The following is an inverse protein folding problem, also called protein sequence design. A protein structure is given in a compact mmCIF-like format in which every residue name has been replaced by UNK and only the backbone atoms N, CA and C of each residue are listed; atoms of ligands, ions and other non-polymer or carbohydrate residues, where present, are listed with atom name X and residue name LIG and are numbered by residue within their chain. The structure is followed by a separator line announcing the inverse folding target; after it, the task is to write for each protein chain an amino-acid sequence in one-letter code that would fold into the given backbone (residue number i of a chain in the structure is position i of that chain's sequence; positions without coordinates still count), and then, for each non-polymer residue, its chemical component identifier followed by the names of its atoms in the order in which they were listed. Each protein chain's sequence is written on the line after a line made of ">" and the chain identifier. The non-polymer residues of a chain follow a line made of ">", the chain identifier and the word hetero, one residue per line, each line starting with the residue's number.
data_IF_937120160658
#
_entry.id   IF_937120160658
#
_cell.length_a   1.000
_cell.length_b   1.000
_cell.length_c   1.000
_cell.angle_alpha   90.00
_cell.angle_beta   90.00
_cell.angle_gamma   90.00
#
_symmetry.space_group_name_H-M   'P 1'
#
loop_
_entity.id
_entity.type
_entity.pdbx_description
1 polymer ?
#
# COMPACT_ATOMS: atom_id res chain seq x y z
N UNK A 1 -7.54 14.16 18.31
CA UNK A 1 -7.84 13.27 18.92
C UNK A 1 -6.91 11.88 18.23
N UNK A 2 -6.16 11.22 19.29
CA UNK A 2 -5.19 10.20 18.91
C UNK A 2 -5.73 9.10 18.74
N UNK A 3 -5.73 8.92 17.35
CA UNK A 3 -6.41 7.36 16.71
C UNK A 3 -5.63 6.53 17.82
N UNK A 4 -6.09 5.20 18.18
CA UNK A 4 -6.19 4.33 19.34
C UNK A 4 -4.86 3.32 18.14
N UNK A 5 -4.11 3.34 18.93
CA UNK A 5 -3.21 1.97 18.08
C UNK A 5 -4.22 0.77 18.16
N UNK A 6 -3.89 0.45 16.64
CA UNK A 6 -4.56 -0.99 16.74
C UNK A 6 -4.05 -1.90 17.85
N UNK A 7 -5.18 -2.62 18.58
CA UNK A 7 -4.81 -4.37 19.39
C UNK A 7 -3.86 -4.37 18.44
N UNK A 8 -3.01 -6.06 19.27
CA UNK A 8 -2.44 -6.98 18.12
C UNK A 8 -3.35 -8.01 17.83
N UNK A 9 -4.90 -8.23 18.09
CA UNK A 9 -6.10 -8.77 18.08
C UNK A 9 -6.32 -8.41 16.78
N UNK A 10 -6.75 -6.81 16.45
CA UNK A 10 -7.10 -6.42 15.41
C UNK A 10 -6.00 -7.01 13.81
N UNK A 11 -4.70 -6.20 14.44
CA UNK A 11 -3.59 -6.79 13.46
C UNK A 11 -3.66 -8.08 13.24
N UNK A 12 -3.84 -9.04 13.56
CA UNK A 12 -3.82 -10.18 13.32
C UNK A 12 -4.98 -10.60 12.26
N UNK A 13 -5.86 -10.19 12.54
CA UNK A 13 -7.44 -10.46 11.69
C UNK A 13 -6.97 -9.92 11.03
N UNK A 14 -6.83 -8.63 10.78
CA UNK A 14 -6.20 -8.23 9.55
C UNK A 14 -5.49 -8.67 8.47
N UNK A 15 -4.28 -9.13 8.74
CA UNK A 15 -3.49 -10.03 8.32
C UNK A 15 -4.16 -11.64 7.60
N UNK A 16 -5.26 -11.88 8.38
CA UNK A 16 -5.80 -13.28 8.18
C UNK A 16 -6.61 -12.63 6.86
N UNK A 17 -7.51 -11.68 6.65
CA UNK A 17 -8.13 -11.21 5.93
C UNK A 17 -9.69 -11.57 6.76
N UNK A 18 -9.88 -11.60 8.21
CA UNK A 18 -10.93 -11.79 9.01
C UNK A 18 -11.31 -11.16 9.52
N UNK A 19 -10.95 -9.52 9.42
CA UNK A 19 -11.39 -8.01 9.80
C UNK A 19 -12.64 -7.70 8.95
N UNK A 20 -13.30 -6.88 10.10
CA UNK A 20 -14.38 -5.70 9.36
C UNK A 20 -13.73 -4.73 8.62
N UNK A 21 -14.64 -3.71 7.77
CA UNK A 21 -13.83 -3.05 7.24
C UNK A 21 -13.79 -1.47 7.92
N UNK A 22 -13.92 -1.53 9.19
CA UNK A 22 -13.71 -0.56 10.07
C UNK A 22 -11.85 -0.84 10.89
N UNK A 23 -11.72 -2.26 10.79
CA UNK A 23 -10.55 -3.00 11.23
C UNK A 23 -9.29 -2.63 10.30
N UNK A 24 -9.72 -3.15 9.21
CA UNK A 24 -9.30 -2.61 7.83
C UNK A 24 -8.87 -1.13 7.91
N UNK A 25 -9.58 -0.32 7.90
CA UNK A 25 -9.54 0.79 7.75
C UNK A 25 -8.68 1.51 9.12
N UNK A 26 -8.67 1.10 10.22
CA UNK A 26 -7.98 1.20 11.54
C UNK A 26 -6.45 1.24 10.95
N UNK A 27 -6.05 0.02 10.80
CA UNK A 27 -4.78 -1.00 10.80
C UNK A 27 -3.96 -0.12 9.71
N UNK A 28 -4.82 0.19 8.19
CA UNK A 28 -4.15 0.75 6.85
C UNK A 28 -3.73 2.18 7.67
N UNK A 29 -4.38 3.40 8.13
CA UNK A 29 -4.46 4.61 8.66
C UNK A 29 -3.16 4.14 9.29
N UNK A 30 -3.25 3.60 10.46
CA UNK A 30 -2.40 3.55 11.57
C UNK A 30 -0.53 3.03 11.02
N UNK A 31 -0.73 2.19 9.90
CA UNK A 31 0.51 1.43 9.43
C UNK A 31 1.34 2.66 8.67
N UNK A 32 0.24 3.09 7.74
CA UNK A 32 0.64 4.51 6.97
C UNK A 32 1.27 5.59 7.51
N UNK A 33 0.91 5.81 8.63
CA UNK A 33 1.08 6.77 9.52
C UNK A 33 2.43 6.32 10.71
N UNK A 34 2.94 5.27 11.09
CA UNK A 34 3.28 5.07 11.96
C UNK A 34 4.70 3.57 11.22
N UNK A 35 4.56 3.46 10.33
CA UNK A 35 5.15 2.11 9.81
C UNK A 35 6.54 1.87 9.67
N UNK A 36 7.08 2.99 10.05
CA UNK A 36 8.74 3.70 9.90
C UNK A 36 9.08 3.62 11.42
N UNK A 37 7.79 3.57 12.52
CA UNK A 37 8.48 3.96 13.62
C UNK A 37 8.93 2.33 14.17
N UNK A 38 9.72 2.08 15.14
CA UNK A 38 10.52 1.39 16.31
C UNK A 38 9.44 0.80 16.66
N UNK A 39 8.34 1.14 17.60
CA UNK A 39 7.05 0.45 17.88
C UNK A 39 6.20 -0.36 16.65
N UNK A 40 6.05 0.31 15.59
CA UNK A 40 5.33 -0.59 14.77
C UNK A 40 6.54 -1.86 14.39
N UNK A 41 7.78 -1.52 13.67
CA UNK A 41 8.52 -2.23 13.85
C UNK A 41 8.49 -3.80 14.85
N UNK A 42 8.34 -3.59 15.98
CA UNK A 42 8.48 -4.42 17.40
C UNK A 42 6.93 -5.10 17.33
N UNK A 43 6.15 -4.44 17.39
CA UNK A 43 4.44 -5.12 17.15
C UNK A 43 4.38 -6.04 16.13
N UNK A 44 4.95 -5.82 14.65
CA UNK A 44 5.18 -6.65 13.60
C UNK A 44 6.04 -7.81 13.82
N UNK A 45 7.03 -7.78 14.98
CA UNK A 45 8.08 -8.38 15.11
C UNK A 45 7.19 -9.44 16.16
N UNK A 46 6.92 -8.96 16.95
CA UNK A 46 6.09 -9.87 17.98
C UNK A 46 5.05 -10.61 17.42
N UNK A 47 4.52 -10.26 16.39
CA UNK A 47 3.11 -10.80 15.66
C UNK A 47 3.86 -12.27 14.50
N UNK A 48 4.75 -11.89 13.84
CA UNK A 48 5.68 -12.59 13.34
C UNK A 48 5.98 -13.91 14.25
N UNK A 49 6.32 -14.00 15.45
CA UNK A 49 7.25 -14.77 16.12
C UNK A 49 6.02 -15.70 16.96
N UNK A 50 5.07 -15.12 17.02
CA UNK A 50 3.80 -15.96 17.33
C UNK A 50 3.06 -16.60 16.30
N UNK A 51 3.50 -16.57 15.19
CA UNK A 51 2.91 -17.26 13.47
C UNK A 51 3.80 -17.92 13.73
N UNK A 52 4.99 -18.23 14.00
CA UNK A 52 6.12 -18.99 14.03
C UNK A 52 5.81 -20.58 15.14
N UNK A 53 5.42 -19.94 16.20
CA UNK A 53 5.16 -20.63 17.33
C UNK A 53 3.54 -21.88 16.74
N UNK A 54 2.92 -20.70 16.34
CA UNK A 54 1.55 -21.63 16.47
C UNK A 54 1.21 -22.54 15.06
N UNK A 55 2.45 -22.54 14.55
CA UNK A 55 2.24 -23.55 13.44
C UNK A 55 3.36 -25.14 13.81
N UNK A 56 3.97 -24.61 14.70
CA UNK A 56 4.69 -25.89 15.71
C UNK A 56 3.94 -26.52 16.72
N UNK A 57 2.44 -26.24 17.19
CA UNK A 57 2.04 -27.28 17.86
C UNK A 57 1.27 -28.35 18.05
N UNK A 58 1.07 -28.52 16.95
CA UNK A 58 0.93 -30.59 16.75
C UNK A 58 1.83 -31.20 16.59
N UNK A 59 2.14 -31.95 17.98
CA UNK A 59 3.29 -32.60 17.88
C UNK A 59 2.92 -33.63 16.61
N UNK A 60 4.42 -34.73 16.24
CA UNK A 60 3.93 -35.82 15.09
C UNK A 60 3.48 -36.88 15.83
N UNK A 61 3.64 -36.96 17.31
CA UNK A 61 2.83 -37.80 17.93
C UNK A 61 1.25 -37.85 18.07
N UNK A 62 0.71 -36.68 17.79
CA UNK A 62 -0.50 -36.63 17.76
C UNK A 62 -0.85 -36.87 16.53
N UNK A 63 -0.27 -36.40 15.40
CA UNK A 63 -0.87 -36.68 14.53
C UNK A 63 -0.79 -38.09 13.73
N UNK A 64 0.04 -39.12 14.28
CA UNK A 64 0.28 -40.11 14.62
C UNK A 64 -0.85 -40.27 14.64
N UNK A 65 -1.50 -40.58 16.73
CA UNK A 65 -2.29 -41.07 16.95
C UNK A 65 -3.69 -40.34 16.72
N UNK A 66 -3.53 -39.63 16.28
CA UNK A 66 -5.27 -39.23 15.29
C UNK A 66 -4.91 -40.24 14.13
N UNK A 67 -4.16 -40.43 13.03
CA UNK A 67 -4.12 -41.71 11.94
C UNK A 67 -4.17 -42.49 12.13
N UNK A 68 -3.72 -43.35 14.01
CA UNK A 68 -3.92 -44.32 13.88
C UNK A 68 -5.94 -44.49 14.75
N UNK A 69 -5.89 -43.64 14.75
CA UNK A 69 -7.79 -43.53 15.47
C UNK A 69 -8.60 -43.75 14.11
N UNK A 70 -8.31 -42.92 12.97
CA UNK A 70 -8.63 -42.78 11.96
C UNK A 70 -8.59 -44.40 11.34
N UNK A 71 -7.40 -45.12 11.32
CA UNK A 71 -7.35 -46.12 10.60
C UNK A 71 -8.00 -47.27 11.54
N UNK A 72 -8.07 -46.72 12.57
CA UNK A 72 -8.81 -47.97 13.40
C UNK A 72 -10.21 -48.32 12.96
N UNK A 73 -11.17 -46.71 13.12
CA UNK A 73 -12.70 -46.28 13.06
C UNK A 73 -12.31 -47.04 11.50
N UNK A 74 -12.05 -47.36 10.85
CA UNK A 74 -11.85 -47.88 9.46
C UNK A 74 -11.78 -49.06 9.56
N UNK A 75 -10.90 -49.79 10.46
CA UNK A 75 -10.94 -51.44 10.42
C UNK A 75 -12.00 -52.01 11.38
N UNK A 76 -12.63 -51.25 12.56
CA UNK A 76 -13.91 -51.77 12.92
C UNK A 76 -15.26 -52.24 12.72
N UNK A 77 -15.40 -51.30 10.95
CA UNK A 77 -16.35 -51.16 10.76
C UNK A 77 -16.29 -52.91 9.28
N UNK A 78 -15.96 -53.98 9.86
CA UNK A 78 -16.33 -54.98 9.62
C UNK A 78 -17.48 -55.76 9.68
N UNK A 79 -18.92 -55.73 8.76
CA UNK A 79 -19.77 -56.65 9.04
C UNK A 79 -19.61 -57.99 8.93
N UNK A 80 -20.35 -58.88 9.67
CA UNK A 80 -20.53 -60.25 9.32
C UNK A 80 -21.16 -60.87 8.07
N UNK A 81 -20.89 -61.29 7.50
CA UNK A 81 -21.10 -62.12 6.10
C UNK A 81 -22.53 -62.77 6.80
N UNK A 82 -23.65 -61.67 5.78
CA UNK A 82 -24.87 -62.78 5.72
C UNK A 82 -24.97 -63.36 4.12
N UNK A 83 -24.87 -64.06 3.55
CA UNK A 83 -25.08 -64.42 2.45
C UNK A 83 -26.38 -64.07 1.54
N UNK A 84 -26.54 -63.16 1.03
CA UNK A 84 -27.57 -63.11 -0.31
C UNK A 84 -26.80 -62.53 -1.17
N UNK A 85 -27.27 -63.44 -2.59
CA UNK A 85 -26.54 -62.74 -3.39
C UNK A 85 -27.32 -61.72 -4.36
N UNK A 86 -27.41 -60.69 -4.34
CA UNK A 86 -27.67 -59.12 -4.89
C UNK A 86 -26.52 -58.59 -5.34
N UNK A 87 -27.00 -58.65 -6.93
CA UNK A 87 -25.86 -57.81 -7.90
C UNK A 87 -25.21 -56.54 -6.84
N UNK A 88 -23.74 -56.50 -6.72
CA UNK A 88 -23.15 -55.85 -6.52
C UNK A 88 -23.06 -54.00 -6.63
N UNK A 89 -24.37 -53.70 -6.63
CA UNK A 89 -24.26 -52.16 -6.65
C UNK A 89 -23.49 -51.45 -5.33
N UNK A 90 -22.91 -51.98 -4.23
CA UNK A 90 -22.10 -51.42 -2.80
C UNK A 90 -20.87 -51.09 -4.04
N UNK A 91 -20.31 -52.26 -4.58
CA UNK A 91 -19.01 -52.45 -5.48
C UNK A 91 -19.19 -51.47 -6.47
N UNK A 92 -19.96 -51.39 -6.88
CA UNK A 92 -20.08 -50.19 -8.39
C UNK A 92 -20.19 -48.46 -7.88
N UNK A 93 -20.72 -48.70 -6.36
CA UNK A 93 -20.75 -47.38 -5.41
C UNK A 93 -19.09 -47.17 -5.07
N UNK A 94 -18.38 -47.95 -4.76
CA UNK A 94 -17.21 -47.75 -4.24
C UNK A 94 -16.05 -48.10 -5.36
N UNK A 95 -16.23 -48.11 -6.40
CA UNK A 95 -15.53 -47.53 -8.12
C UNK A 95 -15.75 -46.16 -8.63
N UNK A 96 -17.12 -46.17 -8.46
CA UNK A 96 -17.20 -44.47 -8.85
C UNK A 96 -16.62 -43.57 -7.73
N UNK A 97 -16.97 -43.71 -6.38
CA UNK A 97 -16.12 -43.13 -5.24
C UNK A 97 -14.96 -42.89 -5.25
N UNK A 98 -14.51 -44.03 -5.65
CA UNK A 98 -12.68 -43.85 -6.19
C UNK A 98 -12.22 -42.94 -6.85
N UNK A 99 -13.04 -43.00 -8.22
CA UNK A 99 -12.81 -42.06 -9.59
C UNK A 99 -12.97 -40.72 -9.45
N UNK A 100 -14.26 -40.18 -8.12
CA UNK A 100 -14.35 -39.16 -7.93
C UNK A 100 -13.50 -38.47 -6.62
N UNK A 101 -13.04 -39.58 -6.03
CA UNK A 101 -12.37 -38.88 -4.69
C UNK A 101 -10.80 -38.84 -5.15
N UNK A 102 -10.13 -39.40 -5.63
CA UNK A 102 -8.49 -39.19 -6.73
C UNK A 102 -8.78 -37.36 -7.31
N UNK A 103 -9.68 -36.77 -7.95
CA UNK A 103 -9.35 -35.52 -8.60
C UNK A 103 -10.02 -34.24 -6.96
N UNK A 104 -11.12 -35.19 -6.82
CA UNK A 104 -11.15 -34.05 -5.18
C UNK A 104 -9.82 -33.74 -4.66
N UNK A 105 -9.38 -35.04 -4.25
CA UNK A 105 -8.09 -34.90 -3.31
C UNK A 105 -6.99 -34.17 -4.35
N UNK A 106 -6.65 -34.42 -5.82
CA UNK A 106 -5.83 -33.55 -6.26
C UNK A 106 -6.24 -32.11 -6.52
N UNK A 107 -7.41 -31.82 -6.51
CA UNK A 107 -8.01 -30.70 -6.72
C UNK A 107 -7.96 -29.64 -5.64
N UNK A 108 -8.18 -31.09 -4.65
CA UNK A 108 -7.96 -29.99 -2.32
C UNK A 108 -6.41 -29.73 -1.97
N UNK A 109 -5.34 -30.73 -2.57
CA UNK A 109 -4.52 -30.84 -2.90
C UNK A 109 -3.56 -29.71 -3.26
N UNK A 110 -4.30 -29.05 -4.44
CA UNK A 110 -3.87 -28.17 -6.07
C UNK A 110 -4.39 -26.87 -4.75
N UNK A 111 -5.37 -26.46 -4.37
CA UNK A 111 -6.18 -25.33 -3.73
C UNK A 111 -5.45 -25.48 -2.64
N UNK A 112 -5.16 -26.51 -1.69
CA UNK A 112 -3.91 -25.84 -0.35
C UNK A 112 -2.62 -25.43 -0.67
N UNK A 113 -1.92 -26.29 -1.94
CA UNK A 113 -1.04 -25.41 -2.32
C UNK A 113 -0.80 -24.07 -2.65
N UNK A 114 -2.20 -23.86 -3.88
CA UNK A 114 -1.83 -22.49 -3.73
C UNK A 114 -2.35 -21.15 -2.54
N UNK A 115 -3.10 -21.94 -1.34
CA UNK A 115 -3.49 -21.23 -0.47
C UNK A 115 -1.77 -21.20 0.24
N UNK A 116 -0.85 -22.08 0.78
CA UNK A 116 0.25 -21.60 1.09
C UNK A 116 1.36 -20.83 0.32
N UNK A 117 0.98 -20.77 -1.03
CA UNK A 117 1.79 -19.97 -1.53
C UNK A 117 1.56 -18.12 -1.45
N UNK A 118 0.45 -18.02 -1.15
CA UNK A 118 -0.18 -16.70 -0.32
C UNK A 118 0.32 -16.61 0.73
N UNK A 119 0.47 -17.58 1.72
CA UNK A 119 1.07 -17.41 3.05
C UNK A 119 2.35 -16.83 3.36
N UNK A 120 2.97 -17.24 2.57
CA UNK A 120 4.38 -16.96 2.75
C UNK A 120 5.27 -15.50 1.77
N UNK A 121 4.48 -14.78 1.61
CA UNK A 121 4.28 -13.17 0.61
C UNK A 121 5.70 -13.04 1.58
N UNK A 122 7.01 -12.47 0.96
CA UNK A 122 8.28 -11.76 2.09
C UNK A 122 7.89 -10.55 0.99
N UNK A 123 7.81 -9.24 2.04
CA UNK A 123 7.58 -8.21 1.83
C UNK A 123 8.81 -6.94 1.37
N UNK A 124 8.89 -6.71 0.38
CA UNK A 124 10.32 -5.59 0.65
C UNK A 124 9.94 -3.93 0.80
N UNK A 125 10.55 -3.62 1.97
CA UNK A 125 10.60 -2.04 1.99
C UNK A 125 11.40 -1.14 1.60
N UNK A 126 11.43 -0.32 0.73
CA UNK A 126 12.27 0.42 0.06
C UNK A 126 11.90 2.18 0.23
N UNK A 127 12.73 2.71 0.67
CA UNK A 127 12.26 4.49 1.33
C UNK A 127 13.72 5.39 0.64
N UNK A 128 13.08 6.49 0.43
CA UNK A 128 13.90 7.53 0.26
C UNK A 128 14.09 8.35 1.39
N UNK A 129 15.23 8.97 1.84
CA UNK A 129 15.33 10.06 3.05
C UNK A 129 14.94 10.97 2.85
N UNK A 130 14.54 12.08 3.48
CA UNK A 130 14.68 13.29 3.23
C UNK A 130 16.28 13.59 2.45
N UNK A 131 15.98 14.81 1.28
CA UNK A 131 16.72 14.88 0.09
C UNK A 131 17.20 14.33 -0.41
N UNK A 132 16.72 13.02 -0.70
CA UNK A 132 17.03 11.67 -1.37
C UNK A 132 16.30 11.65 -2.79
N UNK A 133 16.44 11.25 -3.43
CA UNK A 133 15.69 10.73 -4.85
C UNK A 133 15.91 9.39 -5.10
N UNK A 134 15.29 8.10 -4.69
CA UNK A 134 15.54 6.87 -5.09
C UNK A 134 14.95 6.44 -6.64
N UNK A 135 15.37 5.90 -7.44
CA UNK A 135 15.03 4.70 -8.55
C UNK A 135 15.03 3.65 -8.37
N UNK A 136 14.09 2.81 -8.31
CA UNK A 136 13.97 1.42 -7.99
C UNK A 136 12.69 0.34 -9.23
N UNK A 137 13.31 -0.66 -9.25
CA UNK A 137 11.94 -1.45 -10.07
C UNK A 137 11.86 -2.57 -9.44
N UNK A 138 10.99 -2.91 -9.69
CA UNK A 138 9.61 -4.20 -9.34
C UNK A 138 9.90 -4.95 -9.74
N UNK A 139 9.63 -6.55 -8.93
CA UNK A 139 9.61 -7.48 -9.80
C UNK A 139 9.03 -8.10 -10.88
N UNK A 140 7.40 -7.20 -11.58
CA UNK A 140 6.71 -7.26 -12.66
C UNK A 140 7.72 -5.87 -13.63
N UNK A 141 8.94 -5.41 -13.60
CA UNK A 141 9.74 -4.71 -14.55
C UNK A 141 8.78 -2.90 -14.34
N UNK A 142 8.35 -3.06 -13.39
CA UNK A 142 7.29 -1.92 -12.95
C UNK A 142 8.49 -0.61 -12.46
N UNK A 143 8.92 0.36 -13.07
CA UNK A 143 9.89 1.20 -12.92
C UNK A 143 9.17 2.79 -11.74
N UNK A 144 9.70 2.95 -10.65
CA UNK A 144 9.46 3.78 -9.66
C UNK A 144 10.34 4.70 -9.30
N UNK A 145 10.03 5.89 -9.60
CA UNK A 145 11.10 6.91 -9.16
C UNK A 145 10.36 7.09 -7.33
N UNK A 146 11.15 7.43 -6.67
CA UNK A 146 10.82 7.95 -5.14
C UNK A 146 11.12 8.98 -4.93
N UNK A 147 10.33 9.89 -4.37
CA UNK A 147 10.68 11.64 -4.20
C UNK A 147 11.34 11.26 -2.41
N UNK A 148 11.69 12.46 -1.75
CA UNK A 148 11.97 12.49 -0.54
C UNK A 148 10.88 12.45 0.36
N UNK A 149 11.73 11.66 1.57
CA UNK A 149 10.71 11.16 2.34
C UNK A 149 9.67 10.19 2.19
N UNK A 150 9.15 9.53 0.92
CA UNK A 150 9.05 8.17 -0.10
C UNK A 150 8.97 6.99 0.79
N UNK A 151 8.23 5.84 1.00
CA UNK A 151 7.99 4.65 1.26
C UNK A 151 7.25 4.20 0.44
N UNK A 152 7.91 2.76 0.09
CA UNK A 152 7.17 2.05 -0.86
C UNK A 152 7.50 0.08 -0.56
N UNK A 153 6.38 -0.88 0.21
CA UNK A 153 6.02 -1.85 -0.05
C UNK A 153 5.59 -2.97 -0.22
N UNK A 154 6.22 -3.55 -0.57
CA UNK A 154 6.59 -4.54 -2.50
C UNK A 154 6.31 -6.48 -1.89
N UNK A 155 5.51 -6.86 -1.98
CA UNK A 155 6.10 -8.11 -2.21
C UNK A 155 7.47 -8.75 -3.05
N UNK A 156 8.33 -9.77 -2.91
CA UNK A 156 9.59 -10.40 -3.50
C UNK A 156 8.80 -10.86 -4.94
N UNK A 157 7.89 -11.83 -4.95
CA UNK A 157 7.07 -11.81 -6.16
C UNK A 157 5.43 -11.63 -6.54
N UNK A 158 5.16 -10.68 -7.47
CA UNK A 158 3.49 -10.48 -7.15
C UNK A 158 2.70 -12.05 -7.21
N UNK A 159 2.20 -12.41 -6.32
CA UNK A 159 1.23 -13.84 -6.49
C UNK A 159 -0.37 -13.43 -6.66
N UNK A 160 -0.95 -14.27 -7.05
CA UNK A 160 -2.15 -14.04 -7.31
C UNK A 160 -2.66 -13.26 -8.06
N UNK A 161 -4.34 -12.69 -8.29
CA UNK A 161 -4.95 -11.97 -9.50
C UNK A 161 -3.82 -10.63 -9.21
N UNK A 162 -4.05 -9.72 -8.30
CA UNK A 162 -3.43 -8.63 -8.58
C UNK A 162 -1.47 -8.39 -8.15
N UNK A 163 -1.25 -7.17 -8.69
CA UNK A 163 -0.07 -7.07 -8.40
C UNK A 163 0.16 -5.27 -7.09
N UNK A 164 0.01 -6.06 -6.06
CA UNK A 164 -0.52 -4.86 -4.90
C UNK A 164 0.96 -4.66 -4.33
N UNK A 165 0.83 -2.92 -4.02
CA UNK A 165 2.05 -2.23 -3.37
C UNK A 165 1.31 -1.77 -2.13
N UNK A 166 1.89 -1.56 -1.32
CA UNK A 166 1.65 -0.10 -0.51
C UNK A 166 2.65 1.07 -0.40
N UNK A 167 1.95 2.14 -0.66
CA UNK A 167 3.03 3.74 -1.06
C UNK A 167 2.31 4.43 0.20
N UNK A 168 3.82 5.60 0.28
CA UNK A 168 3.06 6.68 1.02
C UNK A 168 4.53 7.68 0.84
N UNK A 169 3.78 8.81 0.15
CA UNK A 169 5.03 10.07 -0.60
C UNK A 169 4.46 10.20 -1.87
N UNK A 170 6.05 10.70 -2.26
CA UNK A 170 5.41 11.16 -3.84
C UNK A 170 6.41 10.39 -4.72
N UNK A 171 5.90 9.92 -5.54
CA UNK A 171 6.65 9.13 -6.81
C UNK A 171 5.80 8.85 -8.02
N UNK A 172 6.90 8.99 -8.91
CA UNK A 172 6.66 8.93 -10.40
C UNK A 172 6.18 7.03 -11.09
N UNK A 173 5.48 6.74 -11.15
CA UNK A 173 5.32 5.31 -11.56
C UNK A 173 5.19 5.05 -13.07
N UNK A 174 6.05 4.32 -13.49
CA UNK A 174 5.92 3.50 -15.26
C UNK A 174 5.58 2.33 -14.80
N UNK A 175 4.19 1.66 -14.71
CA UNK A 175 3.66 0.81 -14.51
C UNK A 175 4.11 -0.27 -15.60
N UNK A 176 4.73 -1.51 -15.87
CA UNK A 176 4.30 -2.61 -17.19
C UNK A 176 3.19 -2.85 -17.18
N UNK A 177 3.15 -3.11 -18.89
CA UNK A 177 1.91 -3.20 -19.52
C UNK A 177 1.35 -4.98 -19.08
N UNK A 178 -0.17 -4.97 -18.36
CA UNK A 178 -0.40 -6.44 -18.41
C UNK A 178 -2.14 -6.46 -17.56
N UNK A 179 -2.80 -6.64 -18.95
CA UNK A 179 -4.05 -6.03 -18.62
C UNK A 179 -5.19 -7.61 -17.99
N UNK A 180 -4.37 -8.64 -17.61
CA UNK A 180 -4.67 -9.66 -17.18
C UNK A 180 -4.75 -9.91 -15.40
N UNK A 181 -3.52 -9.13 -15.01
CA UNK A 181 -3.06 -8.97 -13.81
C UNK A 181 -3.15 -7.08 -12.91
N UNK A 182 -4.32 -6.53 -13.23
CA UNK A 182 -3.75 -5.21 -12.51
C UNK A 182 -2.81 -5.03 -11.73
N UNK A 183 -2.58 -3.71 -11.72
CA UNK A 183 -1.64 -3.21 -10.69
C UNK A 183 -2.24 -2.21 -9.81
N UNK A 184 -2.33 -2.27 -8.67
CA UNK A 184 -3.06 -1.78 -7.43
C UNK A 184 -1.93 -1.12 -6.49
N UNK A 185 -2.23 0.13 -5.97
CA UNK A 185 -1.24 1.01 -5.17
C UNK A 185 -2.11 1.08 -3.88
N UNK A 186 -1.99 0.47 -2.96
CA UNK A 186 -2.67 0.83 -1.61
C UNK A 186 -2.11 2.15 -1.03
N UNK A 187 -2.93 3.20 -0.84
CA UNK A 187 -2.51 4.68 -0.17
C UNK A 187 -2.89 5.23 0.72
N UNK A 188 -2.95 5.43 1.93
CA UNK A 188 -3.51 5.82 2.95
C UNK A 188 -4.96 5.23 2.96
N UNK A 189 -6.04 6.03 2.60
CA UNK A 189 -7.43 5.74 2.76
C UNK A 189 -7.86 5.61 1.43
N UNK A 190 -6.84 5.32 0.02
CA UNK A 190 -7.32 5.98 -1.33
C UNK A 190 -6.30 4.40 -1.84
N UNK A 191 -6.82 4.13 -3.06
CA UNK A 191 -6.20 3.33 -3.71
C UNK A 191 -6.52 3.70 -5.15
N UNK A 192 -4.58 3.01 -6.19
CA UNK A 192 -5.22 3.29 -7.53
C UNK A 192 -5.01 2.09 -8.19
N UNK A 193 -5.84 2.00 -9.14
CA UNK A 193 -5.77 0.91 -10.07
C UNK A 193 -5.53 1.06 -11.69
N UNK A 194 -4.50 0.48 -12.36
CA UNK A 194 -3.99 0.44 -13.54
C UNK A 194 -3.53 -1.00 -14.00
N UNK A 195 -3.19 -0.68 -15.48
CA UNK A 195 -2.96 -1.97 -16.46
C UNK A 195 -1.73 -2.09 -16.69
N UNK A 196 -1.25 -0.63 -17.21
CA UNK A 196 0.44 -0.30 -17.91
C UNK A 196 0.09 1.20 -18.06
N UNK A 197 0.74 1.92 -17.38
CA UNK A 197 0.20 3.56 -17.43
C UNK A 197 1.49 4.24 -16.57
N UNK A 198 1.68 5.38 -17.31
CA UNK A 198 2.64 6.34 -16.73
C UNK A 198 1.69 7.54 -15.69
N UNK A 199 2.19 7.65 -14.45
CA UNK A 199 1.36 8.95 -13.48
C UNK A 199 2.57 9.23 -12.17
N UNK A 200 2.17 10.19 -12.16
CA UNK A 200 2.79 10.55 -10.63
C UNK A 200 1.48 10.73 -9.74
N UNK A 201 2.01 9.95 -8.67
CA UNK A 201 0.94 10.13 -7.13
C UNK A 201 1.59 10.73 -6.12
N UNK A 202 1.12 11.63 -5.49
CA UNK A 202 1.73 12.72 -4.38
C UNK A 202 0.66 12.29 -3.40
N UNK A 203 0.57 11.40 -2.33
CA UNK A 203 0.41 10.67 -0.72
C UNK A 203 0.83 10.75 -0.29
N UNK A 204 1.76 12.10 0.80
CA UNK A 204 1.85 11.88 1.93
C UNK A 204 1.06 12.15 3.01
N UNK A 205 1.77 11.26 4.01
CA UNK A 205 0.93 11.04 5.09
C UNK A 205 0.38 12.06 5.54
N UNK A 206 0.87 13.46 6.37
CA UNK A 206 1.09 14.62 6.93
C UNK A 206 0.00 15.78 5.75
N UNK A 207 0.30 15.49 5.03
CA UNK A 207 -0.26 16.21 4.11
C UNK A 207 -1.98 16.52 3.63
N UNK A 208 -2.92 17.19 3.63
CA UNK A 208 -4.00 17.48 3.33
C UNK A 208 -4.90 16.63 2.18
N UNK A 209 -3.89 16.67 1.09
CA UNK A 209 -4.19 16.05 -0.41
C UNK A 209 -3.65 14.96 -0.79
N UNK A 210 -4.58 14.29 -1.56
CA UNK A 210 -3.94 13.55 -2.47
C UNK A 210 -3.78 14.09 -4.03
N UNK A 211 -2.80 13.69 -4.89
CA UNK A 211 -2.56 14.05 -5.82
C UNK A 211 -2.07 12.96 -6.65
N UNK A 212 -3.06 13.09 -8.08
CA UNK A 212 -2.64 11.76 -8.82
C UNK A 212 -3.21 12.47 -10.78
N UNK A 213 -1.45 12.53 -11.19
CA UNK A 213 -1.60 13.04 -12.51
C UNK A 213 -1.27 11.99 -13.38
N UNK A 214 -1.93 12.05 -14.07
CA UNK A 214 -1.85 10.89 -15.23
C UNK A 214 -1.42 11.30 -16.94
N UNK A 215 -0.50 10.72 -16.91
CA UNK A 215 0.91 11.13 -18.21
C UNK A 215 0.41 10.37 -19.29
N UNK A 216 -0.04 8.55 -19.21
CA UNK A 216 0.24 7.90 -20.36
C UNK A 216 -0.99 6.74 -20.12
N UNK A 217 -1.43 6.12 -20.37
CA UNK A 217 -2.53 5.12 -20.24
C UNK A 217 -4.22 5.80 -19.38
N UNK A 218 -4.36 4.97 -18.81
CA UNK A 218 -5.30 4.90 -17.71
C UNK A 218 -5.58 4.80 -16.37
N UNK A 219 -5.81 5.82 -15.23
CA UNK A 219 -5.73 5.41 -14.05
C UNK A 219 -7.47 5.22 -13.17
N UNK A 220 -7.99 4.53 -12.72
CA UNK A 220 -9.05 4.54 -12.05
C UNK A 220 -8.84 4.52 -10.00
N UNK A 221 -8.84 6.11 -10.18
CA UNK A 221 -8.65 6.23 -8.80
C UNK A 221 -9.89 5.74 -7.79
N UNK A 222 -9.71 5.08 -6.69
CA UNK A 222 -10.51 5.27 -5.63
C UNK A 222 -10.33 5.63 -4.55
N UNK A 223 -11.46 6.54 -3.66
CA UNK A 223 -11.34 7.23 -2.54
C UNK A 223 -12.73 7.18 -1.94
N UNK A 224 -12.68 7.68 -0.56
CA UNK A 224 -14.27 7.06 0.28
C UNK A 224 -14.79 8.32 0.17
N UNK A 225 -16.33 8.48 0.26
CA UNK A 225 -17.26 9.46 0.28
C UNK A 225 -17.09 10.04 1.59
N UNK A 226 -18.11 11.18 1.98
CA UNK A 226 -18.31 11.63 2.95
C UNK A 226 -18.76 10.80 4.05
N UNK A 227 -19.49 9.47 2.92
CA UNK A 227 -20.68 8.73 4.11
C UNK A 227 -20.14 7.48 3.93
N UNK A 228 -18.38 7.36 3.65
CA UNK A 228 -17.46 6.36 3.80
C UNK A 228 -18.24 5.40 2.25
N UNK A 229 -18.69 5.64 1.62
CA UNK A 229 -18.87 4.62 0.41
C UNK A 229 -17.55 5.05 -0.79
N UNK A 230 -17.09 4.00 -1.51
CA UNK A 230 -15.93 3.89 -2.03
C UNK A 230 -16.60 4.70 -3.50
N UNK A 231 -16.11 6.00 -3.84
CA UNK A 231 -15.65 6.30 -4.94
C UNK A 231 -14.71 5.93 -6.31
N UNK A 232 -15.15 6.05 -6.90
CA UNK A 232 -14.11 5.74 -8.30
C UNK A 232 -13.92 6.71 -9.36
N UNK A 233 -13.17 7.33 -9.42
CA UNK A 233 -12.70 8.76 -10.48
C UNK A 233 -11.84 8.07 -11.42
N UNK A 234 -11.84 8.00 -12.90
CA UNK A 234 -11.15 7.80 -14.05
C UNK A 234 -10.56 8.48 -15.07
N UNK A 235 -9.33 8.83 -14.90
CA UNK A 235 -8.14 10.08 -15.47
C UNK A 235 -8.09 9.21 -16.69
N UNK A 236 -8.03 10.55 -17.76
CA UNK A 236 -7.04 10.17 -18.72
C UNK A 236 -6.34 10.93 -19.12
N UNK A 237 -5.06 10.99 -19.89
CA UNK A 237 -4.10 11.69 -20.34
C UNK A 237 -4.04 13.13 -20.28
N UNK A 238 -3.03 13.75 -19.89
CA UNK A 238 -3.29 15.29 -19.38
C UNK A 238 -4.36 15.72 -17.64
N UNK A 239 -5.09 14.52 -17.16
CA UNK A 239 -5.83 15.20 -16.04
C UNK A 239 -5.31 14.80 -15.18
N UNK A 240 -5.50 15.70 -14.10
CA UNK A 240 -5.30 15.33 -12.75
C UNK A 240 -6.25 15.75 -11.67
N UNK A 241 -6.32 14.69 -10.44
CA UNK A 241 -7.01 15.06 -9.52
C UNK A 241 -6.43 15.61 -8.32
N UNK A 242 -7.36 15.98 -7.59
CA UNK A 242 -6.80 16.20 -6.29
C UNK A 242 -8.08 15.66 -5.60
N UNK A 243 -7.56 15.29 -4.09
CA UNK A 243 -8.23 14.57 -3.49
C UNK A 243 -8.13 15.23 -1.82
N UNK A 244 -9.30 15.81 -1.36
CA UNK A 244 -8.86 16.71 0.18
C UNK A 244 -9.16 15.78 0.86
N UNK A 245 -8.76 15.18 2.16
CA UNK A 245 -8.66 14.35 3.26
C UNK A 245 -9.81 14.22 4.27
N UNK A 246 -9.96 16.21 4.32
CA UNK A 246 -10.52 16.72 5.03
C UNK A 246 -11.94 16.80 4.55
N UNK A 247 -11.84 17.39 3.83
CA UNK A 247 -13.40 17.86 3.62
C UNK A 247 -14.21 16.70 1.97
N UNK A 248 -12.97 15.59 1.88
CA UNK A 248 -13.52 14.79 1.14
C UNK A 248 -13.80 15.10 -0.53
N UNK A 249 -13.90 16.30 -0.64
CA UNK A 249 -13.81 16.68 -1.86
C UNK A 249 -12.84 16.45 -3.24
N UNK A 250 -13.16 15.78 -4.15
CA UNK A 250 -12.49 15.66 -5.45
C UNK A 250 -12.67 16.83 -6.14
N UNK A 251 -11.28 17.28 -7.26
CA UNK A 251 -11.62 18.30 -7.78
C UNK A 251 -10.71 17.64 -9.21
N UNK A 252 -11.05 17.37 -10.73
CA UNK A 252 -10.29 16.87 -11.53
C UNK A 252 -10.14 18.42 -12.60
N UNK A 253 -8.99 18.20 -13.23
CA UNK A 253 -8.24 19.64 -13.82
C UNK A 253 -7.18 18.79 -14.80
N UNK A 254 -6.92 19.78 -15.84
CA UNK A 254 -6.19 19.55 -16.89
C UNK A 254 -4.87 20.13 -16.16
N UNK A 255 -3.86 19.61 -16.45
CA UNK A 255 -2.15 19.82 -16.44
C UNK A 255 -1.22 20.07 -17.55
N UNK A 256 -0.24 20.38 -17.72
CA UNK A 256 0.96 20.41 -18.52
C UNK A 256 1.47 19.13 -18.25
N UNK A 257 1.76 18.65 -19.04
CA UNK A 257 2.22 17.54 -19.18
C UNK A 257 4.11 17.06 -18.49
N UNK A 258 4.47 18.71 -18.81
CA UNK A 258 5.94 18.57 -18.52
C UNK A 258 6.54 19.05 -16.90
N UNK A 259 5.30 19.02 -16.44
CA UNK A 259 5.51 19.76 -15.30
C UNK A 259 5.53 18.93 -13.93
N UNK A 260 4.71 17.56 -13.96
CA UNK A 260 4.39 16.92 -13.42
C UNK A 260 5.74 15.53 -12.91
N UNK A 261 6.84 15.21 -13.73
CA UNK A 261 7.46 14.66 -13.29
C UNK A 261 9.18 15.43 -12.99
N UNK A 262 8.85 16.94 -13.21
CA UNK A 262 10.72 17.75 -12.83
C UNK A 262 10.82 17.38 -11.89
N UNK A 263 10.35 17.23 -10.66
CA UNK A 263 11.15 17.07 -9.36
C UNK A 263 12.06 16.30 -9.79
N UNK A 264 11.99 14.95 -10.23
CA UNK A 264 13.42 14.31 -10.67
C UNK A 264 14.69 15.03 -11.17
N UNK A 265 14.25 16.04 -11.71
CA UNK A 265 15.40 16.89 -12.53
C UNK A 265 15.65 18.20 -11.53
N UNK A 266 15.26 18.07 -10.38
CA UNK A 266 15.70 19.32 -9.52
C UNK A 266 14.71 20.48 -9.84
N UNK A 267 13.62 20.39 -10.08
CA UNK A 267 13.04 21.29 -10.64
C UNK A 267 10.98 21.30 -9.77
N UNK A 268 11.18 22.75 -9.46
CA UNK A 268 9.66 23.10 -8.87
C UNK A 268 8.68 24.00 -9.04
N UNK A 269 7.59 23.33 -9.09
CA UNK A 269 6.47 24.54 -9.81
C UNK A 269 5.67 24.65 -8.80
N UNK A 270 5.05 25.66 -8.06
CA UNK A 270 4.13 26.00 -7.19
C UNK A 270 3.26 26.91 -7.85
N UNK A 271 2.21 26.22 -7.90
CA UNK A 271 0.62 26.84 -8.96
C UNK A 271 -0.06 27.14 -7.64
N UNK A 272 0.00 28.31 -7.19
CA UNK A 272 -1.52 28.71 -6.17
C UNK A 272 -0.87 27.94 -4.98
N UNK A 273 0.32 27.56 -4.30
CA UNK A 273 0.47 26.65 -3.58
C UNK A 273 0.74 27.32 -2.05
N UNK A 274 -0.11 27.15 -0.67
CA UNK A 274 0.00 27.45 0.29
C UNK A 274 1.71 27.70 0.73
N UNK A 275 2.15 28.39 1.86
CA UNK A 275 3.59 28.60 2.25
C UNK A 275 3.24 27.71 3.32
N UNK A 276 2.39 26.85 3.88
CA UNK A 276 2.69 25.41 4.41
C UNK A 276 3.05 24.39 3.97
N UNK A 277 2.28 24.71 2.75
CA UNK A 277 2.49 23.57 2.06
C UNK A 277 4.01 23.12 1.30
N UNK A 278 4.43 24.34 0.41
CA UNK A 278 5.56 25.10 0.43
C UNK A 278 6.49 24.31 1.39
N UNK A 279 6.84 24.72 2.39
CA UNK A 279 7.04 24.58 3.63
C UNK A 279 7.74 22.52 3.76
N UNK A 280 6.26 22.29 3.55
CA UNK A 280 6.84 20.79 4.03
C UNK A 280 7.41 19.98 2.56
N UNK A 281 7.19 20.73 1.40
CA UNK A 281 7.76 20.44 0.56
C UNK A 281 9.28 20.78 0.77
N UNK A 282 9.86 21.61 0.97
CA UNK A 282 11.02 22.00 1.43
C UNK A 282 12.05 21.23 2.05
N UNK A 283 11.07 21.01 3.04
CA UNK A 283 11.59 19.92 4.56
C UNK A 283 11.79 18.77 3.97
N UNK A 284 11.23 18.23 2.79
CA UNK A 284 11.04 17.23 2.61
C UNK A 284 12.68 16.77 1.13
N UNK A 285 12.36 17.96 0.49
CA UNK A 285 13.37 18.07 -0.33
C UNK A 285 15.49 18.70 0.28
N UNK A 286 14.99 19.26 0.99
CA UNK A 286 16.10 19.65 1.50
C UNK A 286 16.94 19.14 2.80
N UNK A 287 16.21 18.77 3.83
CA UNK A 287 16.23 17.82 4.22
C UNK A 287 16.75 18.88 5.75
N UNK A 288 15.69 19.74 5.64
CA UNK A 288 15.35 20.82 7.18
C UNK A 288 14.26 20.79 7.79
N UNK A 289 13.94 21.56 8.83
CA UNK A 289 12.50 21.89 9.38
C UNK A 289 12.22 23.32 9.52
N UNK A 290 11.16 23.60 9.01
CA UNK A 290 10.82 25.07 8.64
C UNK A 290 9.18 25.21 9.36
N UNK A 291 9.74 26.37 10.26
CA UNK A 291 8.82 26.62 11.47
C UNK A 291 8.21 27.86 11.01
N UNK A 292 7.00 27.66 10.51
CA UNK A 292 5.97 29.30 10.58
C UNK A 292 5.46 29.65 11.69
N UNK A 293 6.32 30.63 12.11
CA UNK A 293 5.54 31.01 13.22
C UNK A 293 4.76 31.90 13.70
N UNK A 294 4.12 32.45 12.21
CA UNK A 294 2.31 33.09 12.69
C UNK A 294 1.73 32.09 11.95
N UNK A 295 0.39 32.02 11.78
CA UNK A 295 -0.73 31.13 11.40
C UNK A 295 -1.22 31.97 10.16
N UNK A 296 -1.32 33.41 10.16
CA UNK A 296 -1.85 34.06 9.52
C UNK A 296 -0.63 33.63 7.68
N UNK A 297 0.45 33.59 7.88
CA UNK A 297 1.26 33.45 6.95
C UNK A 297 1.23 31.96 6.45
N UNK A 298 0.97 30.68 6.83
CA UNK A 298 0.65 29.62 6.60
C UNK A 298 -0.52 29.42 5.14
N UNK A 299 -1.58 30.69 5.41
CA UNK A 299 -2.16 30.40 4.11
C UNK A 299 -1.87 31.53 2.69
N UNK A 300 -0.33 31.97 2.66
CA UNK A 300 -0.75 32.78 1.68
C UNK A 300 0.25 31.92 0.51
N UNK A 301 -0.59 32.65 -0.52
CA UNK A 301 -0.45 31.44 -1.66
C UNK A 301 0.79 31.93 -2.61
N UNK A 302 1.24 31.12 -3.00
CA UNK A 302 2.90 31.39 -4.14
C UNK A 302 2.21 30.69 -5.29
N UNK A 303 3.06 31.60 -6.34
CA UNK A 303 3.25 31.04 -8.11
C UNK A 303 4.17 31.68 -8.52
N UNK A 304 5.29 30.06 -8.15
CA UNK A 304 6.46 30.58 -8.57
C UNK A 304 7.09 29.12 -9.39
N UNK A 305 8.31 29.31 -10.07
CA UNK A 305 9.05 28.43 -10.60
C UNK A 305 10.30 27.90 -10.44
N UNK A 306 11.09 27.29 -9.84
CA UNK A 306 12.60 27.04 -9.93
C UNK A 306 12.96 25.85 -11.10
N UNK A 307 13.80 26.07 -11.72
CA UNK A 307 13.74 25.48 -13.03
C UNK A 307 15.51 25.10 -13.38
N UNK A 308 16.48 25.68 -12.50
CA UNK A 308 17.79 26.11 -12.91
C UNK A 308 18.60 25.20 -11.47
N UNK A 309 17.93 24.42 -10.69
CA UNK A 309 18.40 23.52 -9.35
C UNK A 309 18.65 24.63 -8.36
N UNK A 310 18.01 25.76 -8.20
CA UNK A 310 17.95 26.30 -7.17
C UNK A 310 18.38 26.13 -6.05
N UNK A 311 19.02 26.59 -4.89
CA UNK A 311 19.57 26.33 -3.90
C UNK A 311 18.29 26.45 -2.67
N UNK A 312 18.21 26.32 -1.51
CA UNK A 312 17.36 26.34 -0.47
C UNK A 312 17.33 27.80 -0.41
N UNK A 313 18.04 28.63 0.10
CA UNK A 313 18.54 29.76 -0.10
C UNK A 313 18.01 30.69 -1.26
N UNK A 314 18.25 30.12 -2.06
CA UNK A 314 17.76 30.76 -4.14
C UNK A 314 16.38 30.87 -3.53
N UNK A 315 15.62 29.84 -3.17
CA UNK A 315 13.80 29.66 -3.43
C UNK A 315 13.64 30.20 -2.03
N UNK A 316 14.08 30.50 -1.07
CA UNK A 316 13.61 31.28 0.28
C UNK A 316 14.04 33.03 0.15
N UNK A 317 14.59 33.19 -0.91
CA UNK A 317 15.18 34.32 -1.09
C UNK A 317 14.17 35.14 -2.01
N UNK A 318 13.53 34.22 -3.20
CA UNK A 318 12.72 34.22 -4.42
C UNK A 318 11.09 34.66 -3.73
N UNK A 319 11.08 33.77 -2.63
CA UNK A 319 9.44 33.73 -1.84
C UNK A 319 9.12 35.11 -1.07
N UNK A 320 10.77 35.36 -0.45
CA UNK A 320 10.73 36.53 0.14
C UNK A 320 11.01 38.11 -0.34
N UNK A 321 10.84 37.97 -1.81
CA UNK A 321 10.84 39.58 -2.80
C UNK A 321 11.03 40.78 -2.37
N UNK A 322 9.16 40.43 -2.16
CA UNK A 322 8.51 41.94 -1.23
C UNK A 322 9.05 41.80 0.39
N UNK A 323 10.04 41.44 0.41
CA UNK A 323 10.26 42.05 2.35
C UNK A 323 9.49 41.63 3.26
N UNK A 324 8.47 40.83 2.63
CA UNK A 324 6.89 40.41 4.04
C UNK A 324 7.59 39.64 5.26
N UNK A 325 8.22 38.75 4.74
CA UNK A 325 8.55 37.46 6.05
C UNK A 325 10.01 38.00 6.32
N UNK A 326 10.28 37.44 7.55
CA UNK A 326 11.23 37.57 8.19
C UNK A 326 11.97 35.87 8.57
N UNK A 327 13.08 35.77 7.60
CA UNK A 327 13.38 34.21 7.55
C UNK A 327 14.60 34.47 8.23
N UNK A 328 14.73 33.89 9.56
CA UNK A 328 15.99 32.52 10.43
C UNK A 328 16.47 31.83 10.40
N UNK A 329 17.89 31.44 9.75
CA UNK A 329 17.92 30.46 9.56
C UNK A 329 19.10 29.61 10.63
N UNK A 330 19.09 28.48 11.53
CA UNK A 330 20.44 28.14 12.01
C UNK A 330 20.48 26.84 11.87
N UNK A 331 21.44 26.99 11.16
CA UNK A 331 21.76 25.04 10.42
C UNK A 331 20.63 24.16 9.68
N UNK A 332 19.94 23.79 10.11
CA UNK A 332 18.78 22.65 9.82
C UNK A 332 17.23 23.16 10.16
N UNK A 333 17.12 23.86 10.80
CA UNK A 333 16.10 24.91 11.30
C UNK A 333 15.63 25.71 10.67
N UNK A 334 14.41 26.54 10.08
CA UNK A 334 14.42 27.35 9.23
C UNK A 334 12.95 28.42 10.06
N UNK A 335 13.42 29.43 10.91
CA UNK A 335 11.87 30.22 11.17
C UNK A 335 11.39 30.95 10.37
N UNK A 336 10.19 30.95 9.90
CA UNK A 336 9.07 32.02 9.32
C UNK A 336 8.54 33.23 10.55
N UNK A 337 8.89 34.05 10.25
CA UNK A 337 7.80 35.17 10.82
C UNK A 337 6.78 36.09 10.36
#
# INVERSE_FOLDING_TARGET
>A
MQNPTPTRQELSSYFFDRCTPEISNKVERWFFKNGNSQEAKKLLFSLWEELEDTTSSTSPEEIQAAFEQFKARLLSTAPQENKSKKPNLFLWIQRIAAILILPLIIFSGYLFYQHQKEENIVWIEKSAGYGDIKHITLPDNTTVWLNAGSTIIYPEEFIGRFRQIFFTGEGHFSVAKNQEKPFIIKSNESSIEVLGTQFNLKSYSNDNRIEVALLDGSVAFCYPSTTDQEMKCILSPGEQVYYNRTTHNLEKKNFILSDYSSWKDGKYYFKNETLENIAKQLERNFDVNIIIKNDSLKQIPYHMAFVNNETLDDILSAMNLDGYLTIKRDGKIIEIY
#
